data_IF_607878766291
#
_entry.id   IF_607878766291
#
_cell.length_a   1.000
_cell.length_b   1.000
_cell.length_c   1.000
_cell.angle_alpha   90.00
_cell.angle_beta   90.00
_cell.angle_gamma   90.00
#
_symmetry.space_group_name_H-M   'P 1'
#
loop_
_entity.id
_entity.type
_entity.pdbx_description
1 polymer ?
#
# COMPACT_ATOMS: atom_id res chain seq x y z
N UNK A 1 23.10 2.73 -23.15
CA UNK A 1 22.60 2.55 -21.53
C UNK A 1 21.90 2.02 -21.31
N UNK A 2 22.05 0.60 -21.22
CA UNK A 2 21.27 -0.45 -21.21
C UNK A 2 19.93 -0.48 -19.93
N UNK A 3 18.43 0.05 -20.31
CA UNK A 3 17.20 -0.27 -19.54
C UNK A 3 17.57 -1.30 -18.51
N UNK A 4 18.15 -1.78 -17.90
CA UNK A 4 18.27 -2.83 -16.86
C UNK A 4 16.75 -3.14 -15.94
N UNK A 5 15.73 -3.86 -16.57
CA UNK A 5 14.93 -4.58 -15.33
C UNK A 5 15.68 -4.32 -13.98
N UNK A 6 15.41 -3.77 -12.85
CA UNK A 6 15.91 -4.05 -11.79
C UNK A 6 15.62 -5.57 -11.22
N UNK A 7 15.99 -6.45 -10.65
CA UNK A 7 15.26 -7.93 -10.77
C UNK A 7 15.58 -8.87 -11.90
N UNK A 8 16.08 -8.48 -12.76
CA UNK A 8 16.84 -9.53 -13.84
C UNK A 8 17.75 -10.44 -13.51
N UNK A 9 18.72 -10.70 -12.11
CA UNK A 9 19.73 -11.43 -11.70
C UNK A 9 18.67 -12.88 -11.37
N UNK A 10 19.31 -13.29 -11.39
CA UNK A 10 19.39 -15.32 -11.56
C UNK A 10 18.98 -15.30 -10.18
N UNK A 11 17.49 -16.01 -9.65
CA UNK A 11 16.97 -16.08 -8.30
C UNK A 11 18.77 -17.41 -7.54
N UNK A 12 19.30 -16.53 -6.25
CA UNK A 12 20.37 -17.67 -5.44
C UNK A 12 19.43 -17.42 -4.05
N UNK A 13 19.90 -18.91 -3.54
CA UNK A 13 19.78 -19.30 -1.72
C UNK A 13 20.51 -17.74 -0.89
N UNK A 14 19.03 -17.61 -0.02
CA UNK A 14 19.66 -16.18 0.71
C UNK A 14 19.62 -15.20 -0.06
N UNK A 15 19.18 -15.05 -0.94
CA UNK A 15 18.94 -13.40 -1.73
C UNK A 15 17.39 -12.82 -0.80
N UNK A 16 18.24 -11.65 -0.72
CA UNK A 16 16.78 -10.71 0.50
C UNK A 16 16.12 -9.99 -0.67
N UNK A 17 14.67 -10.36 -0.92
CA UNK A 17 13.95 -9.83 -2.34
C UNK A 17 13.16 -8.93 -1.41
N UNK A 18 13.05 -7.91 -1.83
CA UNK A 18 12.07 -6.90 -1.43
C UNK A 18 10.87 -6.35 -2.22
N UNK A 19 9.57 -6.07 -2.69
CA UNK A 19 8.92 -5.93 -3.60
C UNK A 19 7.94 -4.50 -2.55
N UNK A 20 8.19 -3.52 -3.75
CA UNK A 20 7.39 -2.18 -3.07
C UNK A 20 6.52 -1.64 -4.07
N UNK A 21 5.03 -1.92 -3.71
CA UNK A 21 4.06 -1.85 -4.56
C UNK A 21 3.60 -0.59 -4.35
N UNK A 22 3.32 0.72 -5.09
CA UNK A 22 2.63 1.84 -4.97
C UNK A 22 1.26 2.20 -6.01
N UNK A 23 0.31 2.81 -5.26
CA UNK A 23 -0.88 2.39 -5.97
C UNK A 23 -1.87 3.83 -5.07
N UNK A 24 -2.19 4.35 -6.26
CA UNK A 24 -1.98 6.24 -5.74
C UNK A 24 -3.89 6.34 -6.18
N UNK A 25 -4.83 6.33 -4.96
CA UNK A 25 -6.32 7.03 -4.96
C UNK A 25 -6.40 8.68 -4.71
N UNK A 26 -7.32 8.60 -5.59
CA UNK A 26 -8.22 10.08 -5.66
C UNK A 26 -9.51 9.71 -4.95
N UNK A 27 -9.79 10.26 -3.78
CA UNK A 27 -10.93 10.85 -2.99
C UNK A 27 -11.85 11.79 -3.69
N UNK A 28 -12.72 10.71 -4.50
CA UNK A 28 -13.72 11.77 -5.65
C UNK A 28 -15.31 12.32 -4.63
N UNK A 29 -15.84 11.63 -3.41
CA UNK A 29 -16.12 11.95 -2.55
C UNK A 29 -16.31 10.94 -1.19
N UNK A 30 -15.72 12.16 -0.19
CA UNK A 30 -15.17 11.40 1.03
C UNK A 30 -16.19 10.62 1.82
N UNK A 31 -18.09 11.43 1.84
CA UNK A 31 -18.84 11.34 2.50
C UNK A 31 -19.30 9.51 2.37
N UNK A 32 -19.26 9.56 1.06
CA UNK A 32 -19.41 8.28 0.42
C UNK A 32 -18.46 7.02 0.84
N UNK A 33 -17.49 7.44 0.68
CA UNK A 33 -16.00 6.53 0.81
C UNK A 33 -16.17 6.05 2.27
N UNK A 34 -16.32 7.29 3.37
CA UNK A 34 -16.74 6.45 4.80
C UNK A 34 -17.36 5.75 5.47
N UNK A 35 -18.92 6.24 4.43
CA UNK A 35 -19.88 5.47 4.66
C UNK A 35 -19.67 3.87 4.16
N UNK A 36 -19.23 3.85 3.01
CA UNK A 36 -18.84 2.74 2.32
C UNK A 36 -17.88 1.75 3.38
N UNK A 37 -16.64 2.45 3.84
CA UNK A 37 -15.64 1.41 4.40
C UNK A 37 -16.17 1.36 6.10
N UNK A 38 -17.18 2.42 6.75
CA UNK A 38 -17.55 1.42 8.01
C UNK A 38 -18.60 0.45 7.74
N UNK A 39 -19.66 0.50 6.95
CA UNK A 39 -20.37 -0.46 6.36
C UNK A 39 -19.46 -1.89 6.36
N UNK A 40 -18.54 -1.74 5.23
CA UNK A 40 -17.07 -3.07 5.15
C UNK A 40 -16.57 -3.34 6.26
N UNK A 41 -16.53 -2.33 7.64
CA UNK A 41 -15.98 -2.79 8.95
C UNK A 41 -16.65 -3.82 9.84
N UNK A 42 -17.99 -3.51 9.76
CA UNK A 42 -19.48 -4.27 10.46
C UNK A 42 -19.58 -5.50 9.37
N UNK A 43 -18.96 -5.52 8.45
CA UNK A 43 -19.03 -6.84 7.52
C UNK A 43 -17.70 -7.83 8.17
N UNK A 44 -16.92 -6.84 8.38
CA UNK A 44 -15.69 -7.90 9.02
C UNK A 44 -15.48 -7.99 10.29
N UNK A 45 -16.07 -7.36 11.18
CA UNK A 45 -16.64 -7.72 12.39
C UNK A 45 -17.94 -7.67 12.66
N UNK A 46 -18.22 -9.01 12.94
CA UNK A 46 -19.85 -8.99 13.01
C UNK A 46 -19.56 -8.99 14.56
N UNK A 47 -20.07 -8.21 15.10
CA UNK A 47 -19.93 -7.25 16.89
C UNK A 47 -20.19 -5.95 17.02
N UNK A 48 -19.10 -5.02 15.74
CA UNK A 48 -19.24 -3.63 15.62
C UNK A 48 -20.58 -2.77 15.46
N UNK A 49 -20.84 -2.24 16.28
CA UNK A 49 -22.01 -1.33 16.33
C UNK A 49 -21.54 -0.56 15.14
N UNK A 50 -22.58 0.70 14.61
CA UNK A 50 -22.45 1.69 13.70
C UNK A 50 -21.59 2.76 14.42
N UNK A 51 -21.49 2.58 15.69
CA UNK A 51 -21.13 3.98 16.19
C UNK A 51 -18.82 3.62 16.65
N UNK A 52 -18.86 2.18 17.15
CA UNK A 52 -17.89 1.43 16.83
C UNK A 52 -17.30 1.17 15.47
N UNK A 53 -17.82 1.31 14.42
CA UNK A 53 -17.69 1.26 13.70
C UNK A 53 -17.22 3.31 12.52
N UNK A 54 -17.93 4.07 13.16
CA UNK A 54 -17.70 5.52 13.13
C UNK A 54 -16.39 5.92 13.53
N UNK A 55 -15.61 5.49 14.80
CA UNK A 55 -15.18 5.54 15.71
C UNK A 55 -13.64 5.02 15.01
N UNK A 56 -13.89 3.91 14.49
CA UNK A 56 -12.82 3.35 13.90
C UNK A 56 -12.15 3.89 12.59
N UNK A 57 -13.23 4.32 11.64
CA UNK A 57 -13.32 4.55 10.44
C UNK A 57 -13.74 6.26 10.69
N UNK A 58 -12.56 6.74 10.65
CA UNK A 58 -12.93 8.47 10.27
C UNK A 58 -11.77 9.25 10.11
N UNK A 59 -10.76 8.28 9.12
CA UNK A 59 -10.30 9.13 8.11
C UNK A 59 -9.72 8.53 6.86
N UNK A 60 -8.79 9.38 5.76
CA UNK A 60 -8.48 8.41 4.52
C UNK A 60 -7.93 7.24 4.76
N UNK A 61 -6.94 7.40 5.79
CA UNK A 61 -5.90 6.15 6.31
C UNK A 61 -7.06 4.79 6.50
N UNK A 62 -7.66 4.74 7.10
CA UNK A 62 -8.94 4.04 7.90
C UNK A 62 -9.78 3.21 7.01
N UNK A 63 -10.09 4.36 6.36
CA UNK A 63 -10.69 3.89 4.92
C UNK A 63 -10.43 3.11 3.98
N UNK A 64 -9.46 3.86 3.83
CA UNK A 64 -8.29 2.61 2.56
C UNK A 64 -8.04 1.08 3.05
N UNK A 65 -7.35 1.49 4.43
CA UNK A 65 -6.79 0.10 5.35
C UNK A 65 -8.03 -0.90 4.94
N UNK A 66 -9.49 -0.37 5.56
CA UNK A 66 -10.61 -1.53 5.58
C UNK A 66 -11.40 -1.93 3.96
N UNK A 67 -11.14 -1.01 3.03
CA UNK A 67 -11.02 -1.34 1.84
C UNK A 67 -10.15 -2.42 1.44
N UNK A 68 -9.20 -2.02 1.49
CA UNK A 68 -7.95 -3.00 0.40
C UNK A 68 -7.92 -4.25 1.47
N UNK A 69 -8.21 -4.35 2.65
CA UNK A 69 -8.04 -5.83 3.32
C UNK A 69 -9.48 -6.37 2.77
N UNK A 70 -10.38 -5.79 3.02
CA UNK A 70 -12.14 -6.32 2.23
C UNK A 70 -11.87 -6.70 1.14
N UNK A 71 -10.89 -6.17 -0.23
CA UNK A 71 -10.30 -6.77 -1.22
C UNK A 71 -9.41 -7.21 -1.95
N UNK A 72 -8.68 -8.44 -0.19
CA UNK A 72 -7.72 -8.95 -0.27
C UNK A 72 -6.60 -8.37 -0.64
N UNK A 73 -6.23 -7.10 -0.85
CA UNK A 73 -5.13 -6.42 -1.39
C UNK A 73 -4.04 -5.86 -0.08
N UNK A 74 -4.39 -6.62 1.21
CA UNK A 74 -3.35 -6.00 2.43
C UNK A 74 -4.16 -6.74 3.16
N UNK A 75 -3.49 -7.47 4.42
CA UNK A 75 -3.46 -8.39 5.61
C UNK A 75 -3.86 -10.14 5.03
N UNK A 76 -4.43 -10.63 6.12
CA UNK A 76 -4.17 -11.95 6.28
C UNK A 76 -4.22 -13.08 5.31
N UNK A 77 -5.43 -12.33 4.55
CA UNK A 77 -5.44 -12.76 3.51
C UNK A 77 -4.83 -12.58 1.73
N UNK A 78 -3.86 -12.17 1.99
CA UNK A 78 -2.89 -12.03 1.35
C UNK A 78 -1.68 -13.27 1.68
N UNK A 79 -1.54 -13.22 3.17
CA UNK A 79 -0.47 -13.84 3.62
C UNK A 79 -0.61 -14.66 3.15
N UNK A 80 -1.59 -15.76 3.30
CA UNK A 80 -2.40 -16.80 3.84
C UNK A 80 -1.96 -17.00 2.06
N UNK A 81 -2.14 -16.46 0.89
CA UNK A 81 -1.83 -16.91 -0.72
C UNK A 81 -0.36 -16.97 -0.37
N UNK A 82 0.37 -15.97 0.15
CA UNK A 82 2.00 -15.95 -0.36
C UNK A 82 2.46 -17.32 0.29
N UNK A 83 1.67 -17.96 1.51
CA UNK A 83 2.12 -18.90 2.52
C UNK A 83 1.96 -20.10 2.26
N UNK A 84 0.36 -20.21 0.63
CA UNK A 84 0.67 -21.24 -0.23
C UNK A 84 1.92 -21.50 -0.58
N UNK A 85 2.98 -21.01 -0.85
CA UNK A 85 4.00 -21.16 -1.80
C UNK A 85 5.06 -21.39 -0.70
N UNK A 86 5.49 -21.37 0.80
CA UNK A 86 6.30 -22.23 1.58
C UNK A 86 6.64 -23.30 1.11
N UNK A 87 6.02 -23.91 0.61
CA UNK A 87 5.80 -25.53 0.74
C UNK A 87 6.94 -25.45 -1.06
N UNK A 88 7.12 -24.51 -1.88
CA UNK A 88 7.72 -23.87 -3.07
C UNK A 88 9.14 -23.36 -2.55
N UNK A 89 9.57 -23.05 -1.31
CA UNK A 89 11.18 -22.42 -0.96
C UNK A 89 10.94 -20.89 -0.40
N UNK A 90 9.40 -20.22 -0.80
CA UNK A 90 9.25 -18.75 -0.52
C UNK A 90 8.87 -18.41 1.20
N UNK A 91 9.97 -17.97 1.74
CA UNK A 91 9.90 -17.36 3.30
C UNK A 91 8.94 -16.12 2.86
N UNK A 92 7.92 -16.24 3.95
CA UNK A 92 7.52 -14.55 4.35
C UNK A 92 8.13 -13.65 5.22
N UNK A 93 8.30 -12.32 4.44
CA UNK A 93 8.78 -11.05 5.50
C UNK A 93 7.91 -10.71 6.20
N UNK A 94 8.08 -10.01 7.20
CA UNK A 94 6.79 -8.34 7.34
C UNK A 94 6.64 -7.57 6.21
N UNK A 95 5.51 -7.20 6.35
CA UNK A 95 5.28 -5.80 4.75
C UNK A 95 4.68 -4.65 5.92
N UNK A 96 5.22 -3.66 5.02
CA UNK A 96 4.45 -2.38 5.65
C UNK A 96 3.85 -1.59 4.99
N UNK A 97 2.57 -0.85 4.97
CA UNK A 97 2.06 0.03 4.19
C UNK A 97 1.75 0.98 4.86
N UNK A 98 1.52 2.13 4.11
CA UNK A 98 1.82 3.64 4.46
C UNK A 98 0.59 4.52 3.36
N UNK A 99 0.10 4.84 4.09
CA UNK A 99 -0.89 6.04 3.14
C UNK A 99 -0.47 7.59 3.44
N UNK A 100 0.17 7.98 2.13
CA UNK A 100 0.80 9.03 1.60
C UNK A 100 -0.47 10.32 1.70
N UNK A 101 -0.71 11.44 2.20
CA UNK A 101 -1.79 12.11 2.10
C UNK A 101 -1.18 13.37 1.37
N UNK A 102 -1.79 13.93 0.04
CA UNK A 102 -1.40 14.72 -1.01
C UNK A 102 0.14 14.77 -1.39
N UNK A 103 0.22 13.15 -2.37
CA UNK A 103 1.16 12.67 -2.66
C UNK A 103 1.57 13.83 -3.81
N UNK A 104 3.00 14.50 -4.02
CA UNK A 104 3.62 15.21 -4.18
C UNK A 104 3.04 14.86 -5.90
N UNK A 105 3.76 13.81 -6.40
CA UNK A 105 3.96 12.69 -7.66
C UNK A 105 3.24 11.55 -7.83
N UNK A 106 1.83 12.12 -8.14
CA UNK A 106 0.43 11.19 -8.32
C UNK A 106 0.85 10.23 -9.67
N UNK A 107 0.75 8.75 -9.33
CA UNK A 107 0.51 8.32 -10.84
C UNK A 107 -0.78 8.68 -11.36
N UNK A 108 -0.52 8.50 -13.00
CA UNK A 108 -1.30 9.00 -13.72
C UNK A 108 -1.66 7.42 -14.37
N UNK A 109 -3.10 7.16 -14.40
CA UNK A 109 -4.03 5.79 -14.64
C UNK A 109 -3.57 6.09 -16.75
N UNK A 110 -3.34 7.14 -17.54
CA UNK A 110 -2.47 7.09 -18.47
C UNK A 110 -2.02 8.51 -18.70
N UNK A 111 -0.86 8.24 -19.51
CA UNK A 111 -0.55 7.06 -20.45
C UNK A 111 0.49 6.25 -19.71
N UNK A 112 1.29 5.27 -19.94
CA UNK A 112 2.41 4.22 -19.14
C UNK A 112 3.27 4.60 -18.95
N UNK A 113 3.72 6.61 -18.70
CA UNK A 113 4.94 7.09 -18.42
C UNK A 113 5.07 6.80 -17.14
N UNK A 114 4.74 6.46 -16.18
CA UNK A 114 5.07 6.07 -14.87
C UNK A 114 6.46 4.70 -14.67
N UNK A 115 5.73 4.20 -15.87
CA UNK A 115 6.88 2.81 -16.10
C UNK A 115 8.04 3.24 -16.31
N UNK A 116 7.74 4.16 -17.20
CA UNK A 116 9.43 4.61 -18.24
C UNK A 116 10.29 6.01 -17.03
N UNK A 117 9.47 6.54 -16.01
CA UNK A 117 10.39 8.00 -15.35
C UNK A 117 11.55 7.01 -14.76
N UNK A 118 12.81 7.73 -15.34
CA UNK A 118 14.04 7.22 -14.67
C UNK A 118 14.05 7.88 -12.79
N UNK A 119 13.11 8.56 -12.46
CA UNK A 119 13.38 9.08 -10.95
C UNK A 119 12.65 8.18 -10.42
N UNK A 120 13.32 7.73 -9.60
CA UNK A 120 12.87 6.53 -8.36
C UNK A 120 11.40 7.24 -7.76
N UNK A 121 10.31 6.37 -8.13
CA UNK A 121 9.28 6.85 -8.09
C UNK A 121 8.65 6.36 -6.70
N UNK A 122 9.54 5.27 -5.90
CA UNK A 122 9.58 5.32 -4.29
C UNK A 122 10.47 6.36 -3.60
N UNK A 123 11.27 7.10 -4.28
CA UNK A 123 12.34 8.18 -3.13
C UNK A 123 11.04 9.16 -2.65
N UNK A 124 11.54 8.97 -1.15
CA UNK A 124 10.93 9.58 -0.24
C UNK A 124 11.36 11.36 -0.17
N UNK A 125 10.44 12.34 -0.47
CA UNK A 125 10.89 13.75 0.00
C UNK A 125 12.46 13.51 0.73
N UNK A 126 13.34 14.40 0.72
CA UNK A 126 14.73 14.44 1.23
C UNK A 126 14.22 15.40 2.36
N UNK A 127 14.72 14.60 3.77
CA UNK A 127 14.00 15.70 4.89
C UNK A 127 14.79 16.72 5.25
N UNK A 128 13.58 17.40 5.05
CA UNK A 128 13.95 19.02 5.49
C UNK A 128 15.17 18.75 6.41
N UNK A 129 16.39 19.11 6.12
CA UNK A 129 17.57 19.15 7.27
C UNK A 129 17.06 20.22 8.07
N UNK A 130 16.80 19.98 9.33
CA UNK A 130 15.97 21.28 10.67
C UNK A 130 17.28 22.42 10.29
N UNK A 131 17.50 23.96 10.36
CA UNK A 131 17.93 24.60 9.66
C UNK A 131 19.03 24.31 10.99
N UNK A 132 20.33 24.53 10.98
CA UNK A 132 21.59 24.59 11.82
C UNK A 132 21.11 26.01 12.78
N UNK A 133 20.84 25.91 13.89
CA UNK A 133 20.97 27.35 14.72
C UNK A 133 22.31 26.90 15.06
N UNK A 134 22.54 28.56 14.85
CA UNK A 134 23.95 29.65 15.04
C UNK A 134 23.95 30.12 15.95
#
# INVERSE_FOLDING_TARGET
>A
MTDGIAGAEPLVDGMNLSVRLRRDFTVTDAGRLLAAARRIHQELEPGASAEDAAEMVSCAADALFVVLEHAGLLGDAVDDRFTAYAGDGLAIGGWRAEVVTDEPWPLSPQPRGDCLRSDDVFALPAEASPPLEH
#
